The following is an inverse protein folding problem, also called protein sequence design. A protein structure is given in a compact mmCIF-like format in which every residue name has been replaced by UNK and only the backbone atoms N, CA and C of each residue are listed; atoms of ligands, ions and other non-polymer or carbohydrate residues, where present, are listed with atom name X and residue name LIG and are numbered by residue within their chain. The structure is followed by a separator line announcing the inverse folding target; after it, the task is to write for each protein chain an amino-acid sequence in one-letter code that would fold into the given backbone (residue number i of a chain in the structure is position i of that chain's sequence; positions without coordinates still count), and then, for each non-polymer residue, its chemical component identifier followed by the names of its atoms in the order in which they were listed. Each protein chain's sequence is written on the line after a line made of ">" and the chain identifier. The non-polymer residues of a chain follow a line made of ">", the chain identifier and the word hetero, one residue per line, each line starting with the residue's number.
data_IF_355122669473
#
_entry.id   IF_355122669473
#
_cell.length_a   1.000
_cell.length_b   1.000
_cell.length_c   1.000
_cell.angle_alpha   90.00
_cell.angle_beta   90.00
_cell.angle_gamma   90.00
#
_symmetry.space_group_name_H-M   'P 1'
#
loop_
_entity.id
_entity.type
_entity.pdbx_description
1 polymer ?
#
# COMPACT_ATOMS: atom_id res chain seq x y z
N UNK A 1 -4.25 -5.89 -7.34
CA UNK A 1 -2.97 -5.78 -6.74
C UNK A 1 -2.63 -4.18 -7.83
N UNK A 2 -1.97 -4.40 -8.53
CA UNK A 2 -1.65 -3.60 -9.65
C UNK A 2 -1.94 -1.91 -9.27
N UNK A 3 -3.59 -1.74 -9.62
CA UNK A 3 -3.88 -0.26 -9.99
C UNK A 3 -5.19 -0.40 -8.67
N UNK A 4 -4.92 -0.96 -7.41
CA UNK A 4 -6.39 -0.90 -6.54
C UNK A 4 -7.29 -0.96 -6.97
N UNK A 5 -7.95 -1.58 -8.24
CA UNK A 5 -9.03 -1.60 -8.77
C UNK A 5 -10.34 -0.58 -8.98
N UNK A 6 -9.25 0.44 -8.92
CA UNK A 6 -10.02 2.05 -9.88
C UNK A 6 -10.41 3.22 -8.49
N UNK A 7 -11.24 4.07 -8.71
CA UNK A 7 -11.17 5.08 -8.09
C UNK A 7 -12.42 4.30 -6.45
N UNK A 8 -13.33 3.75 -7.27
CA UNK A 8 -14.52 3.10 -6.40
C UNK A 8 -13.79 1.60 -5.70
N UNK A 9 -12.51 1.43 -5.62
CA UNK A 9 -12.44 0.52 -4.57
C UNK A 9 -11.02 1.11 -4.26
N UNK A 10 -9.92 0.48 -4.02
CA UNK A 10 -8.39 0.42 -2.98
C UNK A 10 -7.33 1.55 -3.92
N UNK A 11 -8.04 1.91 -5.18
CA UNK A 11 -7.02 2.64 -6.09
C UNK A 11 -6.78 4.38 -5.55
N UNK A 12 -7.35 4.54 -4.68
CA UNK A 12 -7.21 5.74 -4.03
C UNK A 12 -6.34 5.14 -2.04
N UNK A 13 -6.24 4.38 -1.97
CA UNK A 13 -5.69 3.87 -0.75
C UNK A 13 -4.64 3.54 -0.94
N UNK A 14 -3.13 4.18 -1.57
CA UNK A 14 -2.18 4.21 -1.96
C UNK A 14 -1.11 5.75 -2.48
N UNK A 15 0.15 5.19 -2.70
CA UNK A 15 0.59 6.42 -2.36
C UNK A 15 2.16 6.17 -3.46
N UNK A 16 2.00 6.28 -4.73
CA UNK A 16 2.66 5.28 -5.78
C UNK A 16 3.97 5.68 -6.09
N UNK A 17 4.19 7.20 -5.40
CA UNK A 17 6.16 7.84 -4.89
C UNK A 17 6.83 6.89 -3.94
N UNK A 18 5.92 5.82 -3.14
CA UNK A 18 6.60 5.79 -2.10
C UNK A 18 7.48 4.35 -2.92
N UNK A 19 8.43 3.67 -2.43
CA UNK A 19 9.35 2.99 -2.62
C UNK A 19 8.80 1.51 -3.03
N UNK A 20 7.80 1.60 -1.72
CA UNK A 20 7.20 0.10 -1.40
C UNK A 20 6.08 0.13 -0.47
N UNK A 21 5.08 -0.14 -0.85
CA UNK A 21 3.69 -0.41 -0.48
C UNK A 21 3.22 -1.71 0.04
N UNK A 22 2.94 -1.77 1.25
CA UNK A 22 2.43 -3.69 1.38
C UNK A 22 1.41 -3.04 1.75
N UNK A 23 0.26 -4.36 1.07
CA UNK A 23 -0.73 -4.13 0.67
C UNK A 23 -1.80 -5.49 1.96
N UNK A 24 -2.66 -5.24 2.59
CA UNK A 24 -3.14 -6.30 3.61
C UNK A 24 -4.86 -6.21 3.53
N UNK A 25 -5.34 -6.88 2.53
CA UNK A 25 -6.50 -6.93 1.95
C UNK A 25 -7.46 -7.38 3.21
N UNK A 26 -8.58 -7.35 3.63
CA UNK A 26 -9.68 -7.83 4.19
C UNK A 26 -10.47 -9.26 3.93
N UNK A 27 -10.09 -9.43 2.61
CA UNK A 27 -10.83 -10.52 1.64
C UNK A 27 -9.12 -11.42 1.90
N UNK A 28 -8.29 -11.51 2.48
CA UNK A 28 -6.80 -11.84 2.79
C UNK A 28 -5.77 -11.82 1.35
N UNK A 29 -6.03 -10.68 0.41
CA UNK A 29 -5.80 -10.82 -0.67
C UNK A 29 -3.97 -9.40 0.14
N UNK A 30 -3.05 -10.14 0.05
CA UNK A 30 -1.57 -9.62 0.49
C UNK A 30 -0.68 -9.23 -0.55
N UNK A 31 0.06 -8.61 -0.45
CA UNK A 31 1.26 -8.50 -1.73
C UNK A 31 1.83 -7.31 -1.30
N UNK A 32 3.15 -6.79 -2.26
CA UNK A 32 3.57 -5.48 -2.02
C UNK A 32 2.96 -4.64 -3.37
N UNK A 33 3.13 -3.66 -3.71
CA UNK A 33 3.29 -2.78 -5.04
C UNK A 33 4.65 -2.09 -4.89
N UNK A 34 5.19 -1.81 -5.71
CA UNK A 34 6.66 -1.41 -6.14
C UNK A 34 7.23 -0.23 -6.75
N UNK A 35 7.99 0.61 -6.27
CA UNK A 35 8.61 1.63 -8.04
C UNK A 35 9.99 1.06 -7.99
N UNK A 36 9.50 0.91 -9.24
CA UNK A 36 11.28 0.61 -10.23
C UNK A 36 12.38 1.53 -9.89
N UNK A 37 11.83 2.62 -9.90
CA UNK A 37 13.55 4.22 -9.70
C UNK A 37 13.91 3.18 -8.85
N UNK A 38 14.04 3.04 -7.44
CA UNK A 38 15.47 2.41 -6.30
C UNK A 38 16.09 1.62 -6.40
N UNK A 39 15.39 0.17 -7.15
CA UNK A 39 15.85 -0.88 -7.01
C UNK A 39 15.41 -2.25 -7.83
N UNK A 40 16.07 -2.70 -8.24
CA UNK A 40 15.98 -3.97 -9.44
C UNK A 40 15.06 -4.72 -8.81
N UNK A 41 13.98 -5.75 -9.57
CA UNK A 41 13.23 -6.89 -9.11
C UNK A 41 13.89 -8.09 -8.15
N UNK A 42 15.54 -8.26 -8.63
CA UNK A 42 15.76 -9.04 -7.40
C UNK A 42 16.05 -8.90 -6.03
N UNK A 43 16.46 -7.38 -5.87
CA UNK A 43 15.87 -7.16 -4.33
C UNK A 43 14.71 -6.66 -3.96
N UNK A 44 13.59 -7.05 -4.60
CA UNK A 44 12.44 -7.26 -4.23
C UNK A 44 11.80 -8.34 -3.97
N UNK A 45 12.61 -9.85 -4.80
CA UNK A 45 12.35 -10.81 -4.37
C UNK A 45 12.72 -11.42 -2.94
N UNK A 46 14.03 -11.05 -2.72
CA UNK A 46 15.02 -11.68 -1.84
C UNK A 46 14.54 -10.69 -0.42
N UNK A 47 13.95 -9.19 -0.46
CA UNK A 47 13.25 -8.90 0.73
C UNK A 47 11.51 -9.68 0.66
N UNK A 48 10.86 -10.53 0.00
CA UNK A 48 9.87 -10.79 -0.16
C UNK A 48 10.07 -12.13 0.72
N UNK A 49 11.14 -13.06 0.46
CA UNK A 49 11.22 -14.22 0.98
C UNK A 49 11.62 -14.26 2.19
N UNK A 50 12.78 -13.12 2.60
CA UNK A 50 13.07 -13.29 4.09
C UNK A 50 11.59 -12.83 5.04
N UNK A 51 10.89 -11.32 4.82
CA UNK A 51 9.90 -11.41 4.98
C UNK A 51 8.89 -12.58 5.04
N UNK A 52 8.91 -13.66 4.29
CA UNK A 52 7.54 -14.38 4.73
C UNK A 52 8.25 -15.27 5.57
N UNK A 53 9.73 -15.87 5.05
CA UNK A 53 10.10 -16.77 6.43
C UNK A 53 10.77 -16.37 7.64
N UNK A 54 10.61 -14.71 8.06
CA UNK A 54 10.28 -14.48 9.13
C UNK A 54 8.91 -14.74 9.86
N UNK A 55 7.77 -14.12 9.03
CA UNK A 55 6.80 -14.48 9.58
C UNK A 55 6.63 -15.64 10.27
N UNK A 56 6.66 -16.65 8.90
CA UNK A 56 6.38 -18.21 9.17
C UNK A 56 6.91 -18.87 10.20
N UNK A 57 8.36 -18.52 10.46
CA UNK A 57 9.70 -19.22 10.94
C UNK A 57 9.64 -18.73 12.41
N UNK A 58 8.65 -17.72 12.98
CA UNK A 58 8.72 -17.39 14.29
C UNK A 58 7.05 -16.69 15.23
N UNK A 59 5.96 -17.67 15.12
CA UNK A 59 4.63 -17.63 15.57
C UNK A 59 4.83 -17.04 16.73
N UNK A 60 5.88 -17.05 17.14
CA UNK A 60 5.79 -17.37 19.14
C UNK A 60 6.62 -16.10 19.78
N UNK A 61 7.16 -14.98 18.75
CA UNK A 61 7.84 -13.61 18.97
C UNK A 61 7.44 -12.24 19.14
N UNK A 62 5.64 -12.67 19.03
CA UNK A 62 4.62 -11.69 18.86
C UNK A 62 4.07 -12.12 20.16
N UNK A 63 5.37 -12.26 21.64
CA UNK A 63 5.00 -12.26 22.69
C UNK A 63 4.55 -10.70 23.14
N UNK A 64 3.08 -11.08 23.59
CA UNK A 64 2.71 -9.58 24.25
C UNK A 64 3.52 -8.75 24.80
N UNK A 65 4.18 -7.60 24.37
CA UNK A 65 4.84 -6.93 25.02
C UNK A 65 4.30 -6.37 26.65
N UNK A 66 4.96 -7.16 27.24
CA UNK A 66 4.21 -7.59 28.79
C UNK A 66 4.86 -6.10 29.59
N UNK A 67 5.59 -5.03 28.93
CA UNK A 67 6.38 -4.24 29.11
C UNK A 67 6.13 -2.93 28.45
N UNK A 68 5.64 -2.54 27.63
CA UNK A 68 5.59 -1.72 26.87
C UNK A 68 4.19 -0.80 27.04
N UNK A 69 4.96 0.38 27.70
CA UNK A 69 3.97 1.74 27.89
C UNK A 69 3.00 2.02 26.42
N UNK A 70 1.70 2.20 26.71
CA UNK A 70 0.97 2.24 25.65
C UNK A 70 1.52 3.33 24.70
N UNK A 71 2.00 2.71 23.57
CA UNK A 71 2.36 3.69 22.38
C UNK A 71 1.17 5.16 22.19
N UNK A 72 1.73 6.45 22.06
CA UNK A 72 0.74 7.15 21.61
C UNK A 72 -0.27 6.90 20.36
N UNK A 73 -1.38 7.89 20.31
CA UNK A 73 -1.98 6.89 19.22
C UNK A 73 -1.80 7.32 17.93
N UNK A 74 -1.65 7.11 16.70
CA UNK A 74 -0.84 7.38 15.40
C UNK A 74 -2.01 8.22 14.97
N UNK A 75 -1.14 9.29 14.23
CA UNK A 75 -1.40 10.66 14.14
C UNK A 75 -2.02 10.86 12.34
N UNK A 76 -3.19 11.28 12.23
CA UNK A 76 -4.08 11.32 11.12
C UNK A 76 -3.03 12.45 10.31
N UNK A 77 -2.91 12.23 9.31
CA UNK A 77 -2.31 13.46 8.60
C UNK A 77 -3.53 14.25 7.51
N UNK A 78 -3.64 15.26 7.50
CA UNK A 78 -4.41 16.31 7.57
C UNK A 78 -3.99 17.15 6.06
N UNK A 79 -5.40 17.32 5.20
CA UNK A 79 -5.23 17.91 3.99
C UNK A 79 -5.73 18.96 3.64
N UNK A 80 -5.39 20.34 3.49
CA UNK A 80 -6.11 21.46 2.75
C UNK A 80 -6.32 21.06 1.19
N UNK A 81 -7.79 21.08 1.05
CA UNK A 81 -7.88 20.80 -0.38
C UNK A 81 -8.86 22.24 -1.26
N UNK A 82 -7.96 22.90 -1.95
CA UNK A 82 -8.91 23.87 -2.63
C UNK A 82 -9.46 23.53 -3.46
N UNK A 83 -10.54 24.26 -4.39
CA UNK A 83 -10.89 23.76 -5.82
C UNK A 83 -9.83 23.44 -6.63
N UNK A 84 -8.83 24.07 -6.86
CA UNK A 84 -7.93 23.26 -7.80
C UNK A 84 -7.25 21.88 -7.51
N UNK A 85 -7.00 21.76 -5.92
CA UNK A 85 -6.26 20.08 -5.37
C UNK A 85 -8.12 19.36 -5.62
N UNK A 86 -9.12 19.70 -5.85
CA UNK A 86 -10.28 18.72 -5.66
C UNK A 86 -10.73 18.90 -7.36
N UNK A 87 -10.16 19.71 -8.55
CA UNK A 87 -10.16 19.55 -10.03
C UNK A 87 -8.94 18.25 -9.85
N UNK A 88 -7.68 18.55 -9.61
CA UNK A 88 -6.84 17.73 -9.73
C UNK A 88 -7.15 15.84 -9.26
N UNK A 89 -7.59 15.95 -8.16
CA UNK A 89 -8.22 14.65 -7.36
C UNK A 89 -8.99 13.82 -8.13
N UNK A 90 -10.33 14.48 -9.33
CA UNK A 90 -11.46 14.33 -9.77
C UNK A 90 -11.24 14.09 -11.34
N UNK A 91 -10.28 14.57 -11.99
CA UNK A 91 -9.48 14.49 -13.04
C UNK A 91 -8.72 12.92 -13.01
N UNK A 92 -7.71 13.02 -12.00
CA UNK A 92 -6.90 11.65 -11.39
C UNK A 92 -7.99 10.30 -11.25
N UNK A 93 -8.85 10.51 -10.65
CA UNK A 93 -9.64 9.53 -10.27
C UNK A 93 -10.48 8.85 -11.68
N UNK A 94 -11.24 9.99 -12.84
CA UNK A 94 -11.38 9.49 -14.13
C UNK A 94 -9.75 8.97 -14.88
N UNK A 95 -8.97 8.96 -14.94
CA UNK A 95 -7.85 8.61 -15.45
C UNK A 95 -7.14 7.25 -14.88
N UNK A 96 -7.41 7.22 -13.70
CA UNK A 96 -7.30 5.80 -12.70
C UNK A 96 -8.59 4.47 -13.40
N UNK A 97 -9.72 5.49 -13.59
CA UNK A 97 -10.78 4.48 -13.70
C UNK A 97 -10.91 4.10 -15.10
N UNK A 98 -10.08 4.97 -16.18
CA UNK A 98 -9.60 4.52 -17.69
C UNK A 98 -8.79 3.72 -17.44
N UNK A 99 -7.04 3.47 -17.17
CA UNK A 99 -6.53 2.59 -17.17
C UNK A 99 -6.75 1.19 -16.07
N UNK A 100 -8.04 1.26 -15.06
CA UNK A 100 -8.35 -0.46 -14.86
C UNK A 100 -9.21 -0.88 -15.69
N UNK A 101 -9.84 -0.26 -15.93
CA UNK A 101 -10.89 -0.25 -18.15
C UNK A 101 -10.43 -1.36 -18.91
N UNK A 102 -9.27 -0.67 -19.42
CA UNK A 102 -8.08 -1.30 -20.42
C UNK A 102 -7.08 -2.39 -20.29
N UNK A 103 -6.69 -2.60 -18.29
CA UNK A 103 -6.21 -3.48 -18.37
C UNK A 103 -7.14 -4.52 -17.87
N UNK A 104 -8.47 -4.64 -17.76
CA UNK A 104 -9.45 -5.75 -18.06
C UNK A 104 -10.00 -6.41 -19.20
N UNK A 105 -9.46 -6.20 -20.39
CA UNK A 105 -9.41 -6.72 -21.66
C UNK A 105 -8.23 -7.39 -22.15
#
# INVERSE_FOLDING_TARGET
>A
MLHGGGREKNGANRWYDKSMQFVVGMDGVCGVVCDHSPFEGIVMVQLSEYLMKYITGSPSKMARASSIRDPPPPKRLLWKCNPHIQGLLAASGDRLQRQDHETKL
#
